data_IF_997266375162
#
_entry.id   IF_997266375162
#
_cell.length_a   1.000
_cell.length_b   1.000
_cell.length_c   1.000
_cell.angle_alpha   90.00
_cell.angle_beta   90.00
_cell.angle_gamma   90.00
#
_symmetry.space_group_name_H-M   'P 1'
#
loop_
_entity.id
_entity.type
_entity.pdbx_description
1 polymer ?
#
# COMPACT_ATOMS: atom_id res chain seq x y z
N UNK A 1 -7.64 -32.32 20.17
CA UNK A 1 -8.26 -31.13 20.63
C UNK A 1 -6.79 -30.04 20.27
N UNK A 2 -7.92 -29.15 19.61
CA UNK A 2 -7.21 -27.53 19.25
C UNK A 2 -6.72 -26.52 20.51
N UNK A 3 -6.00 -25.81 20.20
CA UNK A 3 -5.54 -24.75 21.32
C UNK A 3 -6.61 -24.14 22.04
N UNK A 4 -7.04 -23.60 21.56
CA UNK A 4 -8.37 -23.46 22.28
C UNK A 4 -9.59 -23.97 23.25
N UNK A 5 -9.44 -25.29 22.43
CA UNK A 5 -10.02 -26.08 23.40
C UNK A 5 -9.61 -26.46 24.68
N UNK A 6 -8.79 -26.71 24.67
CA UNK A 6 -7.13 -27.37 25.64
C UNK A 6 -7.65 -26.35 26.90
N UNK A 7 -7.33 -25.07 26.49
CA UNK A 7 -7.05 -23.75 27.32
C UNK A 7 -8.18 -23.74 27.85
N UNK A 8 -9.27 -23.62 27.15
CA UNK A 8 -11.17 -23.73 28.05
C UNK A 8 -11.21 -24.66 28.47
N UNK A 9 -10.58 -26.23 28.26
CA UNK A 9 -11.19 -27.15 29.39
C UNK A 9 -10.64 -26.63 30.37
N UNK A 10 -9.11 -26.75 30.69
CA UNK A 10 -8.35 -26.71 31.58
C UNK A 10 -9.14 -25.28 32.75
N UNK A 11 -9.58 -24.02 32.00
CA UNK A 11 -9.64 -23.02 32.70
C UNK A 11 -10.73 -23.48 33.26
N UNK A 12 -11.97 -24.36 32.51
CA UNK A 12 -13.28 -24.65 33.49
C UNK A 12 -12.86 -25.68 34.98
N UNK A 13 -11.65 -26.30 34.58
CA UNK A 13 -11.40 -27.23 35.41
C UNK A 13 -10.29 -26.88 36.84
N UNK A 14 -9.93 -25.85 36.05
CA UNK A 14 -9.07 -24.85 37.47
C UNK A 14 -9.86 -24.14 38.34
N UNK A 15 -10.95 -23.46 37.96
CA UNK A 15 -12.36 -23.09 38.34
C UNK A 15 -12.83 -23.75 39.02
N UNK A 16 -13.28 -25.06 38.60
CA UNK A 16 -13.96 -25.97 39.63
C UNK A 16 -13.46 -26.56 40.69
N UNK A 17 -11.89 -26.45 40.72
CA UNK A 17 -11.11 -27.04 41.73
C UNK A 17 -10.86 -26.05 42.56
N UNK A 18 -11.20 -24.62 42.41
CA UNK A 18 -10.76 -23.28 43.14
C UNK A 18 -9.55 -22.39 42.96
N UNK A 19 -8.86 -23.18 42.14
CA UNK A 19 -7.78 -22.15 41.68
C UNK A 19 -7.98 -21.47 40.54
N UNK A 20 -8.40 -20.32 40.85
CA UNK A 20 -9.07 -19.14 40.40
C UNK A 20 -8.05 -18.73 39.40
N UNK A 21 -6.63 -18.35 39.77
CA UNK A 21 -5.87 -17.66 39.06
C UNK A 21 -5.35 -18.59 37.88
N UNK A 22 -4.89 -19.76 38.19
CA UNK A 22 -4.50 -20.86 36.78
C UNK A 22 -5.98 -20.74 35.91
N UNK A 23 -7.20 -20.81 36.36
CA UNK A 23 -8.27 -20.55 35.03
C UNK A 23 -8.20 -19.27 34.40
N UNK A 24 -8.24 -18.22 35.30
CA UNK A 24 -7.69 -16.95 34.66
C UNK A 24 -6.58 -17.16 33.49
N UNK A 25 -5.41 -17.63 33.83
CA UNK A 25 -4.21 -17.54 32.95
C UNK A 25 -4.89 -18.68 31.77
N UNK A 26 -5.38 -19.81 31.99
CA UNK A 26 -6.12 -20.77 31.06
C UNK A 26 -6.82 -20.36 29.61
N UNK A 27 -7.97 -19.32 30.38
CA UNK A 27 -9.00 -18.71 29.70
C UNK A 27 -8.29 -17.36 28.88
N UNK A 28 -7.60 -17.00 29.68
CA UNK A 28 -6.98 -15.50 28.86
C UNK A 28 -5.84 -16.65 27.81
N UNK A 29 -5.23 -17.42 27.74
CA UNK A 29 -5.32 -18.24 26.80
C UNK A 29 -5.58 -19.20 25.60
N UNK A 30 -6.98 -19.15 25.89
CA UNK A 30 -8.14 -19.57 24.81
C UNK A 30 -8.43 -18.21 24.26
N UNK A 31 -8.65 -17.28 24.72
CA UNK A 31 -8.94 -15.54 23.80
C UNK A 31 -7.96 -15.49 23.12
N UNK A 32 -6.56 -15.46 23.25
CA UNK A 32 -5.12 -15.31 22.67
C UNK A 32 -5.95 -15.97 21.66
N UNK A 33 -5.74 -17.31 21.57
CA UNK A 33 -5.73 -17.90 20.47
C UNK A 33 -6.97 -18.33 19.88
N UNK A 34 -7.93 -17.28 20.51
CA UNK A 34 -9.08 -17.29 19.62
C UNK A 34 -9.20 -15.49 18.58
N UNK A 35 -8.50 -15.25 19.35
CA UNK A 35 -8.24 -13.70 18.75
C UNK A 35 -7.31 -14.12 17.44
N UNK A 36 -6.23 -14.90 17.64
CA UNK A 36 -4.89 -15.20 16.21
C UNK A 36 -5.90 -15.58 15.27
N UNK A 37 -6.92 -16.88 15.53
CA UNK A 37 -7.89 -17.17 14.26
C UNK A 37 -8.12 -16.51 13.53
N UNK A 38 -9.13 -15.73 14.26
CA UNK A 38 -9.84 -14.65 13.68
C UNK A 38 -9.20 -13.40 12.96
N UNK A 39 -8.00 -12.80 13.54
CA UNK A 39 -6.56 -12.67 12.51
C UNK A 39 -6.20 -13.10 11.29
N UNK A 40 -6.24 -14.33 11.82
CA UNK A 40 -5.78 -15.31 10.20
C UNK A 40 -7.24 -15.05 9.59
N UNK A 41 -8.22 -15.19 9.95
CA UNK A 41 -9.43 -15.33 9.22
C UNK A 41 -9.84 -13.99 7.99
N UNK A 42 -9.53 -12.77 9.03
CA UNK A 42 -8.56 -11.49 8.40
C UNK A 42 -8.11 -11.19 7.25
N UNK A 43 -6.85 -11.83 6.93
CA UNK A 43 -5.23 -11.96 6.29
C UNK A 43 -6.78 -13.25 4.64
N UNK A 44 -7.25 -14.30 5.51
CA UNK A 44 -8.15 -15.13 4.31
C UNK A 44 -8.61 -14.19 3.73
N UNK A 45 -9.60 -13.60 4.37
CA UNK A 45 -10.38 -12.51 3.34
C UNK A 45 -9.86 -11.31 2.60
N UNK A 46 -8.50 -10.81 3.18
CA UNK A 46 -7.89 -10.45 1.91
C UNK A 46 -7.73 -10.82 1.16
N UNK A 47 -6.86 -11.72 1.05
CA UNK A 47 -6.18 -12.66 -0.19
C UNK A 47 -7.70 -13.14 -0.81
N UNK A 48 -8.73 -13.55 -0.52
CA UNK A 48 -10.18 -13.59 -1.35
C UNK A 48 -10.17 -12.05 -1.63
N UNK A 49 -10.08 -11.26 -1.86
CA UNK A 49 -10.88 -9.54 -2.44
C UNK A 49 -11.84 -9.44 -1.83
N UNK A 50 -11.96 -10.12 -0.47
CA UNK A 50 -13.23 -9.42 0.63
C UNK A 50 -12.44 -8.46 1.95
N UNK A 51 -12.15 -7.11 1.33
CA UNK A 51 -11.82 -6.19 2.65
C UNK A 51 -13.23 -5.58 3.38
N UNK A 52 -14.03 -5.31 2.90
CA UNK A 52 -15.92 -4.85 4.16
C UNK A 52 -15.09 -5.77 5.17
N UNK A 53 -15.33 -7.22 4.63
CA UNK A 53 -15.62 -8.24 5.82
C UNK A 53 -14.37 -8.42 6.32
N UNK A 54 -13.67 -8.45 5.93
CA UNK A 54 -11.75 -7.97 6.71
C UNK A 54 -12.25 -6.89 7.78
N UNK A 55 -12.48 -6.01 7.05
CA UNK A 55 -12.59 -4.36 8.22
C UNK A 55 -13.82 -4.77 9.01
N UNK A 56 -14.49 -5.54 8.91
CA UNK A 56 -15.66 -5.71 9.92
C UNK A 56 -14.99 -6.58 11.21
N UNK A 57 -14.46 -7.45 10.20
CA UNK A 57 -13.64 -8.90 11.65
C UNK A 57 -12.53 -7.86 12.66
N UNK A 58 -12.11 -7.15 11.86
CA UNK A 58 -10.63 -6.48 12.79
C UNK A 58 -10.96 -5.61 13.50
N UNK A 59 -12.21 -4.42 13.12
CA UNK A 59 -12.78 -3.50 13.79
C UNK A 59 -13.41 -4.57 15.59
N UNK A 60 -13.52 -5.33 15.16
CA UNK A 60 -14.33 -6.18 16.49
C UNK A 60 -12.94 -6.70 17.65
N UNK A 61 -11.60 -6.97 17.29
CA UNK A 61 -10.83 -7.26 17.66
C UNK A 61 -10.06 -5.87 18.21
N UNK A 62 -10.61 -4.96 17.86
CA UNK A 62 -9.67 -3.51 18.46
C UNK A 62 -9.68 -3.32 19.70
N UNK A 63 -8.43 -2.67 20.19
CA UNK A 63 -8.71 -2.27 21.70
C UNK A 63 -7.95 -1.45 22.26
N UNK A 64 -7.40 -1.09 23.21
CA UNK A 64 -6.69 -0.03 24.00
C UNK A 64 -5.72 -1.09 23.65
N UNK A 65 -4.76 -1.68 23.93
CA UNK A 65 -3.60 -2.65 23.63
C UNK A 65 -3.05 -3.41 22.43
N UNK A 66 -4.05 -2.84 20.81
CA UNK A 66 -3.86 -3.11 19.76
C UNK A 66 -1.82 -2.48 19.47
N UNK A 67 -1.52 -4.04 18.98
CA UNK A 67 -0.38 -3.85 18.13
C UNK A 67 -0.45 -2.78 17.23
N UNK A 68 1.19 -2.40 17.14
CA UNK A 68 1.83 -1.54 15.52
C UNK A 68 1.14 -2.37 14.15
N UNK A 69 1.12 -3.76 14.21
CA UNK A 69 1.53 -4.42 12.93
C UNK A 69 -0.40 -4.75 12.83
N UNK A 70 -1.33 -5.03 14.53
CA UNK A 70 -2.53 -4.88 13.90
C UNK A 70 -3.38 -3.40 13.71
N UNK A 71 -2.94 -2.93 14.49
CA UNK A 71 -3.13 -1.29 13.23
C UNK A 71 -2.71 -1.32 12.21
N UNK A 72 -1.75 -1.66 11.51
CA UNK A 72 -1.16 -1.14 10.06
C UNK A 72 -2.54 -2.55 9.17
N UNK A 73 -2.83 -3.64 9.81
CA UNK A 73 -3.59 -4.25 9.26
C UNK A 73 -4.77 -3.85 8.79
N UNK A 74 -5.72 -2.88 9.89
CA UNK A 74 -6.60 -2.35 10.12
C UNK A 74 -6.36 -0.85 8.98
N UNK A 75 -5.34 -0.02 9.04
CA UNK A 75 -5.28 1.01 7.85
C UNK A 75 -5.11 0.49 6.50
N UNK A 76 -4.44 -0.81 6.13
CA UNK A 76 -4.28 -1.14 4.70
C UNK A 76 -6.09 -1.03 4.50
N UNK A 77 -6.82 -2.11 5.21
CA UNK A 77 -8.16 -2.12 5.38
C UNK A 77 -8.92 -0.94 4.85
N UNK A 78 -8.92 0.02 5.47
CA UNK A 78 -9.17 1.46 5.30
C UNK A 78 -8.87 2.17 4.27
N UNK A 79 -7.42 2.25 3.61
CA UNK A 79 -7.06 2.60 2.60
C UNK A 79 -7.96 1.92 1.36
N UNK A 80 -7.87 0.58 1.71
CA UNK A 80 -8.48 -0.32 -0.02
C UNK A 80 -9.66 0.07 -0.07
N UNK A 81 -10.68 0.16 1.22
CA UNK A 81 -12.00 1.07 1.13
C UNK A 81 -12.10 2.17 0.76
N UNK A 82 -11.05 3.24 0.32
CA UNK A 82 -10.90 4.66 0.05
C UNK A 82 -11.41 5.42 2.14
N UNK A 83 -11.21 4.46 2.88
CA UNK A 83 -11.58 5.15 4.34
C UNK A 83 -10.41 6.08 4.73
N UNK A 84 -10.05 6.78 4.51
CA UNK A 84 -8.97 7.55 4.34
C UNK A 84 -8.63 8.11 5.53
N UNK A 85 -9.95 9.03 5.79
CA UNK A 85 -9.91 9.42 7.28
C UNK A 85 -9.90 8.46 8.79
N UNK A 86 -10.54 7.36 8.37
CA UNK A 86 -10.30 6.36 9.23
C UNK A 86 -9.04 6.16 9.31
N UNK A 87 -8.16 5.47 8.07
CA UNK A 87 -7.05 5.12 7.76
C UNK A 87 -5.71 6.25 8.34
N UNK A 88 -6.06 7.39 8.45
CA UNK A 88 -5.12 8.41 9.33
C UNK A 88 -5.57 8.36 10.74
N UNK A 89 -6.16 8.29 11.09
CA UNK A 89 -6.29 7.74 12.66
C UNK A 89 -5.80 6.52 13.20
N UNK A 90 -6.20 5.64 12.53
CA UNK A 90 -5.82 4.13 12.76
C UNK A 90 -3.91 4.40 12.70
N UNK A 91 -3.32 4.71 11.58
CA UNK A 91 -1.87 5.16 11.31
C UNK A 91 -1.78 6.27 12.92
N UNK A 92 -2.48 7.20 12.76
CA UNK A 92 -2.13 7.93 14.28
C UNK A 92 -1.85 7.11 15.91
N UNK A 93 -2.97 6.50 15.72
CA UNK A 93 -2.29 5.42 16.79
C UNK A 93 -1.22 4.03 16.60
N UNK A 94 -1.12 3.64 15.64
CA UNK A 94 0.12 2.89 15.34
C UNK A 94 1.60 3.43 15.57
N UNK A 95 1.67 5.02 15.02
CA UNK A 95 2.59 5.49 15.44
C UNK A 95 2.73 5.75 16.77
N UNK A 96 1.83 5.87 17.57
CA UNK A 96 1.97 6.35 19.32
C UNK A 96 2.43 4.90 19.82
N UNK A 97 2.22 3.57 19.45
CA UNK A 97 2.56 2.12 20.16
C UNK A 97 3.66 1.80 19.49
N UNK A 98 4.31 1.94 18.10
CA UNK A 98 5.02 1.54 17.29
C UNK A 98 6.52 1.59 17.87
N UNK A 99 7.26 0.47 18.11
CA UNK A 99 8.91 0.95 18.01
C UNK A 99 9.51 1.53 17.05
N UNK A 100 8.78 1.74 15.86
CA UNK A 100 9.59 2.32 14.68
C UNK A 100 8.91 2.94 13.94
N UNK A 101 8.34 4.37 14.32
CA UNK A 101 7.22 5.14 13.78
C UNK A 101 6.83 5.36 12.58
N UNK A 102 8.47 5.45 11.99
CA UNK A 102 9.02 6.43 10.90
C UNK A 102 8.26 5.99 9.80
N UNK A 103 8.04 4.72 9.67
CA UNK A 103 7.27 3.77 8.59
C UNK A 103 5.63 4.35 8.51
N UNK A 104 5.21 4.23 9.83
CA UNK A 104 3.62 5.01 9.83
C UNK A 104 3.68 6.23 9.39
N UNK A 105 4.97 6.66 9.77
CA UNK A 105 4.22 8.33 9.25
C UNK A 105 4.59 8.94 7.95
N UNK A 106 5.86 8.29 7.30
CA UNK A 106 5.42 8.17 5.78
C UNK A 106 3.98 7.97 5.31
N UNK A 107 3.43 6.41 5.41
CA UNK A 107 2.08 6.01 5.21
C UNK A 107 0.90 7.04 5.35
N UNK A 108 1.34 7.95 6.89
CA UNK A 108 0.31 8.59 7.01
C UNK A 108 0.31 9.82 6.30
N UNK A 109 1.32 10.53 6.24
CA UNK A 109 1.89 11.83 5.18
C UNK A 109 0.93 11.62 3.57
N UNK A 110 1.09 10.31 2.73
CA UNK A 110 0.37 10.17 1.56
C UNK A 110 -1.03 9.81 1.67
N UNK A 111 -1.59 9.53 2.76
CA UNK A 111 -2.67 9.74 2.80
C UNK A 111 -4.04 10.93 3.50
N UNK A 112 -2.44 12.00 4.14
CA UNK A 112 -2.65 13.37 4.22
C UNK A 112 -2.68 14.09 2.53
N UNK A 113 -1.89 13.95 2.01
CA UNK A 113 -1.34 14.16 0.72
C UNK A 113 -2.58 14.07 -0.32
N UNK A 114 -3.16 12.57 -0.25
CA UNK A 114 -4.66 12.38 -1.01
C UNK A 114 -6.15 13.23 -0.61
N UNK A 115 -5.60 13.64 0.74
CA UNK A 115 -6.96 14.58 1.06
C UNK A 115 -6.78 15.92 0.69
N UNK A 116 -5.46 16.31 0.43
CA UNK A 116 -5.24 17.51 0.22
C UNK A 116 -4.22 18.26 2.08
N UNK A 117 -4.26 17.62 2.73
CA UNK A 117 -3.64 18.15 3.82
C UNK A 117 -1.96 18.20 3.99
N UNK A 118 -2.04 19.34 2.97
CA UNK A 118 -0.52 19.13 2.39
C UNK A 118 0.59 19.77 3.84
N UNK A 119 0.10 20.64 4.62
CA UNK A 119 1.27 20.97 5.94
C UNK A 119 0.98 19.83 7.01
N UNK A 120 0.13 18.58 7.26
CA UNK A 120 -0.10 17.90 7.87
C UNK A 120 0.79 16.80 7.71
N UNK A 121 1.00 16.40 5.79
CA UNK A 121 1.85 15.25 4.93
C UNK A 121 3.04 16.11 5.42
N UNK A 122 3.69 17.25 4.69
CA UNK A 122 4.70 17.49 5.56
C UNK A 122 5.58 17.43 6.91
N UNK A 123 4.53 18.13 7.97
CA UNK A 123 5.01 17.62 9.06
C UNK A 123 5.54 15.91 9.29
N UNK A 124 4.65 15.29 9.01
CA UNK A 124 4.98 13.56 8.93
C UNK A 124 5.87 13.61 8.15
N UNK A 125 6.31 13.90 6.89
CA UNK A 125 7.34 13.74 6.03
C UNK A 125 8.91 14.02 6.62
N UNK A 126 8.53 15.88 7.50
CA UNK A 126 9.98 16.00 8.20
C UNK A 126 10.39 15.05 9.59
N UNK A 127 9.10 14.34 10.24
CA UNK A 127 9.48 13.71 11.36
C UNK A 127 9.78 12.69 11.38
N UNK A 128 9.49 11.60 10.30
CA UNK A 128 9.64 10.80 9.25
C UNK A 128 11.64 10.70 8.82
N UNK A 129 11.61 11.82 8.37
CA UNK A 129 13.12 11.99 8.12
C UNK A 129 14.20 12.18 9.23
N UNK A 130 13.52 12.59 10.32
CA UNK A 130 14.39 12.65 11.76
C UNK A 130 14.64 11.58 11.94
N UNK A 131 14.01 10.66 11.84
CA UNK A 131 13.98 8.94 12.19
C UNK A 131 14.58 8.32 11.06
N UNK A 132 14.36 8.33 9.98
CA UNK A 132 14.77 7.20 8.88
C UNK A 132 15.98 8.51 7.92
N UNK A 133 16.88 9.14 8.45
CA UNK A 133 17.72 10.12 7.62
C UNK A 133 18.14 9.26 5.79
N UNK A 134 18.44 8.28 6.17
CA UNK A 134 18.67 7.91 4.83
C UNK A 134 17.84 6.75 4.24
N UNK A 135 16.07 7.44 4.31
CA UNK A 135 15.55 6.98 3.37
C UNK A 135 14.85 7.78 2.45
N UNK A 136 15.95 7.34 0.78
CA UNK A 136 15.47 8.30 0.04
C UNK A 136 13.90 8.79 -0.62
N UNK A 137 13.16 8.21 -0.32
CA UNK A 137 11.81 8.12 -0.91
C UNK A 137 11.23 9.11 -0.12
N UNK A 138 11.45 9.14 1.34
CA UNK A 138 10.62 10.51 2.13
C UNK A 138 11.64 11.68 1.69
N UNK A 139 12.80 11.76 1.07
CA UNK A 139 12.77 12.91 0.71
C UNK A 139 12.15 13.27 -0.70
N UNK A 140 12.47 12.28 -1.71
CA UNK A 140 11.18 12.43 -2.65
C UNK A 140 9.64 13.06 -2.59
N UNK A 141 8.91 12.07 -1.46
CA UNK A 141 7.81 12.88 -0.98
C UNK A 141 7.83 14.11 -0.50
N UNK A 142 8.59 14.70 0.09
CA UNK A 142 8.68 15.93 0.65
C UNK A 142 9.01 17.15 -0.83
N UNK A 143 9.59 16.65 -1.83
CA UNK A 143 9.82 17.56 -2.58
C UNK A 143 8.47 17.92 -3.94
N UNK A 144 7.93 16.71 -3.36
CA UNK A 144 6.37 16.76 -3.73
C UNK A 144 5.90 17.69 -2.94
N UNK A 145 6.11 18.14 -2.02
CA UNK A 145 4.83 19.04 -1.18
C UNK A 145 5.55 20.31 -0.76
N UNK A 146 6.77 20.42 -1.55
CA UNK A 146 7.07 21.53 -0.73
C UNK A 146 8.51 22.27 -1.86
N UNK A 147 8.89 23.66 -1.63
CA UNK A 147 9.28 23.76 -3.24
C UNK A 147 10.87 23.93 -2.09
N UNK A 148 12.11 24.20 -2.75
CA UNK A 148 13.78 24.03 -1.70
C UNK A 148 13.73 25.32 -2.58
N UNK A 149 14.22 26.49 -1.53
CA UNK A 149 15.06 27.74 -1.53
C UNK A 149 16.57 27.66 -2.01
N UNK A 150 17.55 28.70 -2.36
CA UNK A 150 18.92 28.44 -2.47
C UNK A 150 19.15 28.63 -1.12
N UNK A 151 20.09 27.80 -0.54
CA UNK A 151 20.78 28.22 0.81
C UNK A 151 19.43 27.56 1.34
N UNK A 152 18.57 26.61 0.92
CA UNK A 152 17.80 25.33 2.26
C UNK A 152 18.65 24.18 2.45
N UNK A 153 18.52 24.39 3.92
CA UNK A 153 19.56 23.09 4.73
C UNK A 153 18.55 21.60 4.23
N UNK A 154 17.38 21.60 3.76
CA UNK A 154 17.34 20.46 3.00
C UNK A 154 18.59 19.98 1.55
N UNK A 155 18.46 20.71 1.36
CA UNK A 155 19.37 20.53 -0.03
C UNK A 155 20.96 20.14 0.33
N UNK A 156 21.54 20.78 1.77
CA UNK A 156 22.60 20.64 1.99
C UNK A 156 22.56 18.54 2.50
N UNK A 157 21.41 18.48 3.49
CA UNK A 157 20.96 17.18 4.14
C UNK A 157 20.94 16.29 3.02
N UNK A 158 20.34 16.70 1.64
CA UNK A 158 20.33 15.98 0.42
C UNK A 158 21.77 15.15 0.39
N UNK A 159 22.27 16.20 -0.30
CA UNK A 159 24.15 15.89 -0.24
C UNK A 159 24.86 15.10 0.49
N UNK A 160 24.72 15.79 1.81
CA UNK A 160 25.32 14.42 2.98
C UNK A 160 24.74 13.34 2.90
N UNK A 161 23.62 12.89 3.01
CA UNK A 161 22.73 11.18 3.07
C UNK A 161 23.27 10.69 1.37
N UNK A 162 23.49 11.89 0.46
CA UNK A 162 23.44 10.60 -1.47
C UNK A 162 25.13 10.53 -0.76
N UNK A 163 26.04 10.69 -0.02
CA UNK A 163 27.55 10.51 -0.04
C UNK A 163 27.47 9.39 0.80
N UNK A 164 26.66 9.06 1.84
CA UNK A 164 26.14 7.79 2.69
C UNK A 164 25.39 6.06 2.05
N UNK A 165 24.79 7.13 1.16
CA UNK A 165 24.01 5.87 0.51
C UNK A 165 24.63 4.52 -0.38
N UNK A 166 24.47 3.42 -0.60
CA UNK A 166 25.03 2.58 -1.48
C UNK A 166 24.71 3.19 -2.99
N UNK A 167 25.17 3.19 -4.04
CA UNK A 167 25.48 3.51 -5.09
C UNK A 167 24.46 2.81 -6.20
N UNK A 168 23.34 2.75 -6.82
CA UNK A 168 22.21 2.38 -7.19
C UNK A 168 21.63 1.39 -6.55
N UNK A 169 21.11 2.01 -5.37
CA UNK A 169 20.10 1.63 -4.39
C UNK A 169 18.90 2.26 -4.66
N UNK A 170 17.39 1.82 -4.17
CA UNK A 170 16.72 2.20 -4.27
C UNK A 170 16.31 3.86 -3.35
N UNK A 171 16.86 4.11 -2.18
CA UNK A 171 17.21 5.23 -1.91
C UNK A 171 17.71 6.43 -2.27
N UNK A 172 18.64 5.33 -3.18
CA UNK A 172 19.38 6.61 -3.81
C UNK A 172 18.64 7.14 -5.53
N UNK A 173 18.06 5.99 -5.72
CA UNK A 173 17.18 6.47 -7.01
C UNK A 173 16.11 7.58 -6.44
N UNK A 174 15.38 7.83 -5.24
CA UNK A 174 14.64 8.65 -4.96
C UNK A 174 15.09 9.64 -4.31
N UNK A 175 16.35 9.69 -3.87
CA UNK A 175 17.14 10.99 -3.36
C UNK A 175 17.63 11.70 -4.30
N UNK A 176 18.31 11.16 -5.50
CA UNK A 176 18.34 11.75 -6.60
C UNK A 176 17.18 12.48 -7.54
N UNK A 177 16.44 11.72 -7.40
CA UNK A 177 14.94 12.20 -7.68
C UNK A 177 14.42 13.97 -7.11
N UNK A 178 14.66 13.77 -5.79
CA UNK A 178 14.22 14.52 -4.75
C UNK A 178 15.01 16.11 -5.23
N UNK A 179 16.50 15.19 -5.43
CA UNK A 179 17.59 16.35 -5.82
C UNK A 179 17.33 17.39 -7.25
N UNK A 180 17.04 16.11 -7.99
CA UNK A 180 16.34 17.28 -9.29
C UNK A 180 15.38 17.84 -9.26
N UNK A 181 14.50 17.34 -8.32
CA UNK A 181 13.47 18.53 -8.00
C UNK A 181 14.12 20.08 -7.43
N UNK A 182 14.61 19.77 -6.04
CA UNK A 182 15.27 20.87 -5.70
C UNK A 182 16.31 21.83 -6.53
N UNK A 183 16.91 21.41 -7.17
CA UNK A 183 17.98 22.14 -8.00
C UNK A 183 17.11 22.35 -9.34
N UNK A 184 16.18 22.05 -9.37
CA UNK A 184 15.20 22.96 -10.58
C UNK A 184 14.25 24.12 -10.27
N UNK A 185 14.27 23.86 -8.83
CA UNK A 185 13.00 24.49 -8.08
C UNK A 185 14.55 26.14 -7.62
N UNK A 186 15.49 25.43 -7.88
CA UNK A 186 16.65 26.76 -7.27
C UNK A 186 17.23 27.26 -8.75
N UNK A 187 16.99 26.37 -9.93
CA UNK A 187 17.32 27.45 -11.57
C UNK A 187 18.64 26.84 -11.63
N UNK A 188 19.51 25.29 -11.40
CA UNK A 188 19.92 24.59 -11.48
C UNK A 188 19.76 23.56 -12.99
N UNK A 189 19.34 23.91 -13.74
CA UNK A 189 18.81 23.02 -14.69
C UNK A 189 19.65 22.12 -15.48
N UNK A 190 20.80 22.20 -15.19
CA UNK A 190 21.95 21.81 -15.92
C UNK A 190 22.14 20.43 -15.25
N UNK A 191 22.30 21.01 -13.70
CA UNK A 191 22.60 20.10 -12.70
C UNK A 191 21.36 18.88 -11.97
N UNK A 192 20.12 19.97 -12.87
CA UNK A 192 18.82 18.85 -12.50
C UNK A 192 18.66 17.50 -13.60
N UNK A 193 19.23 17.99 -14.65
CA UNK A 193 19.19 16.57 -15.49
C UNK A 193 19.92 15.60 -15.57
N UNK A 194 21.21 16.39 -14.25
CA UNK A 194 21.74 15.13 -14.56
C UNK A 194 21.64 14.19 -13.09
N UNK A 195 21.45 14.67 -12.48
CA UNK A 195 20.40 14.18 -11.39
C UNK A 195 19.34 13.01 -11.62
N UNK A 196 18.66 14.35 -12.70
CA UNK A 196 17.41 12.87 -13.57
C UNK A 196 17.99 11.68 -13.95
N UNK A 197 19.52 11.80 -14.35
CA UNK A 197 19.63 10.43 -15.57
C UNK A 197 20.63 9.42 -14.45
N UNK A 198 20.80 10.34 -13.01
CA UNK A 198 21.42 9.01 -12.19
C UNK A 198 20.39 8.57 -11.45
N UNK A 199 19.02 9.02 -11.13
CA UNK A 199 17.97 8.71 -10.73
C UNK A 199 17.37 7.70 -11.55
N UNK A 200 16.90 7.63 -13.06
CA UNK A 200 16.49 6.81 -13.81
C UNK A 200 17.68 5.05 -14.05
N UNK A 201 18.88 5.79 -13.95
CA UNK A 201 20.13 4.91 -13.76
C UNK A 201 20.10 3.63 -12.49
N UNK A 202 19.80 4.47 -11.55
CA UNK A 202 19.41 3.74 -10.15
C UNK A 202 17.93 2.99 -10.38
N UNK A 203 17.37 3.53 -11.05
CA UNK A 203 15.70 2.81 -10.66
C UNK A 203 15.80 1.60 -11.94
N UNK A 204 16.31 1.84 -12.70
CA UNK A 204 16.62 0.80 -14.05
C UNK A 204 17.22 -0.30 -13.35
N UNK A 205 18.22 -0.63 -12.29
CA UNK A 205 18.95 -1.30 -11.36
C UNK A 205 18.18 -1.84 -10.64
N UNK A 206 17.13 -1.51 -10.02
CA UNK A 206 15.98 -1.42 -9.17
C UNK A 206 14.91 -2.21 -9.87
N UNK A 207 14.19 -1.79 -11.11
CA UNK A 207 13.08 -2.60 -11.49
C UNK A 207 13.38 -2.49 -13.19
N UNK A 208 14.34 -4.05 -13.11
CA UNK A 208 14.89 -4.04 -14.70
C UNK A 208 13.43 -4.22 -15.45
N UNK A 209 13.66 -3.71 -16.71
CA UNK A 209 12.49 -3.49 -17.95
C UNK A 209 12.90 -5.18 -18.72
N UNK A 210 12.12 -5.98 -18.69
CA UNK A 210 12.50 -7.13 -19.59
C UNK A 210 10.93 -6.90 -20.71
N UNK A 211 11.50 -6.45 -21.89
CA UNK A 211 10.21 -6.85 -23.02
C UNK A 211 9.66 -8.70 -22.93
N UNK A 212 10.89 -9.47 -22.99
CA UNK A 212 10.39 -10.64 -23.27
C UNK A 212 9.63 -11.29 -21.85
N UNK A 213 9.18 -11.14 -20.82
CA UNK A 213 8.77 -10.94 -19.47
C UNK A 213 7.23 -10.47 -20.06
N UNK A 214 7.25 -9.01 -20.51
CA UNK A 214 6.07 -8.23 -20.85
C UNK A 214 5.47 -9.27 -21.68
N UNK A 215 6.03 -9.69 -22.87
CA UNK A 215 5.15 -9.88 -23.90
C UNK A 215 5.05 -11.67 -23.70
N UNK A 216 5.50 -12.10 -22.61
CA UNK A 216 5.08 -14.08 -22.29
C UNK A 216 3.53 -13.33 -21.54
N UNK A 217 3.47 -12.15 -20.55
CA UNK A 217 2.47 -11.77 -20.30
C UNK A 217 1.47 -11.35 -21.01
N UNK A 218 1.20 -10.66 -21.80
CA UNK A 218 0.31 -10.51 -22.91
C UNK A 218 -0.26 -11.48 -23.42
N UNK A 219 0.63 -12.75 -24.13
CA UNK A 219 0.26 -13.90 -24.55
C UNK A 219 -0.34 -14.74 -23.83
N UNK A 220 0.01 -15.02 -22.30
CA UNK A 220 -0.72 -15.69 -21.83
C UNK A 220 -2.32 -14.84 -21.59
N UNK A 221 -2.89 -13.40 -21.44
CA UNK A 221 -3.84 -12.72 -21.35
C UNK A 221 -4.53 -13.03 -22.34
N UNK A 222 -3.99 -13.06 -23.72
CA UNK A 222 -4.44 -13.62 -25.20
C UNK A 222 -5.21 -14.84 -25.06
N UNK A 223 -4.25 -15.90 -24.36
CA UNK A 223 -5.04 -17.12 -24.33
C UNK A 223 -5.72 -17.32 -23.40
N UNK A 224 -5.90 -16.99 -22.01
CA UNK A 224 -7.05 -17.35 -21.05
C UNK A 224 -8.27 -16.85 -21.58
N UNK A 225 -8.20 -15.63 -22.00
CA UNK A 225 -9.34 -14.74 -22.45
C UNK A 225 -9.75 -15.13 -24.05
N UNK A 226 -8.90 -15.66 -24.51
CA UNK A 226 -9.34 -16.42 -26.13
C UNK A 226 -10.92 -16.23 -26.64
N UNK A 227 -11.62 -16.99 -25.07
CA UNK A 227 -12.95 -17.17 -25.64
C UNK A 227 -14.04 -16.39 -24.68
N UNK A 228 -13.80 -15.45 -24.45
CA UNK A 228 -14.48 -14.63 -23.05
C UNK A 228 -14.85 -13.39 -24.36
N UNK A 229 -15.99 -13.61 -24.32
CA UNK A 229 -16.86 -12.42 -25.34
C UNK A 229 -17.68 -11.79 -24.95
N UNK A 230 -18.56 -10.67 -24.90
CA UNK A 230 -19.26 -10.00 -24.30
C UNK A 230 -20.56 -10.89 -24.70
N UNK A 231 -21.06 -11.32 -25.76
CA UNK A 231 -22.14 -12.13 -25.58
C UNK A 231 -22.47 -13.29 -24.38
N UNK A 232 -21.19 -13.81 -24.35
CA UNK A 232 -20.83 -15.31 -23.32
C UNK A 232 -20.81 -14.56 -21.98
N UNK A 233 -20.35 -13.79 -21.58
CA UNK A 233 -20.63 -12.90 -20.46
C UNK A 233 -22.12 -12.77 -20.29
N UNK A 234 -22.76 -12.03 -20.98
CA UNK A 234 -24.06 -11.34 -21.17
C UNK A 234 -25.37 -12.89 -20.60
N UNK A 235 -24.55 -14.17 -21.58
CA UNK A 235 -25.67 -15.11 -21.58
C UNK A 235 -25.37 -15.97 -19.77
N UNK A 236 -24.00 -15.70 -19.12
CA UNK A 236 -23.28 -16.09 -17.97
C UNK A 236 -24.01 -15.87 -16.96
N UNK A 237 -24.22 -14.43 -17.22
CA UNK A 237 -24.60 -13.80 -15.59
C UNK A 237 -25.41 -13.15 -15.91
N UNK A 238 -26.31 -12.60 -16.96
CA UNK A 238 -27.38 -11.71 -17.34
C UNK A 238 -27.10 -10.01 -16.96
N UNK A 239 -26.11 -9.88 -16.82
CA UNK A 239 -25.47 -8.31 -16.82
C UNK A 239 -25.77 -7.30 -18.28
N UNK A 240 -26.16 -6.89 -18.74
CA UNK A 240 -26.21 -5.51 -19.57
C UNK A 240 -24.82 -4.49 -19.44
N UNK A 241 -24.42 -4.91 -18.11
CA UNK A 241 -23.14 -4.14 -17.95
C UNK A 241 -22.03 -4.31 -19.00
N UNK A 242 -21.86 -2.94 -19.91
CA UNK A 242 -20.86 -2.60 -20.91
C UNK A 242 -19.80 -1.77 -20.36
N UNK A 243 -18.46 -2.18 -20.14
CA UNK A 243 -17.58 -1.14 -19.65
C UNK A 243 -16.95 -0.74 -20.87
N UNK A 244 -16.58 0.56 -20.97
CA UNK A 244 -15.32 1.32 -22.03
C UNK A 244 -13.83 1.72 -20.93
N UNK A 245 -13.07 1.14 -21.69
CA UNK A 245 -11.81 1.28 -21.37
C UNK A 245 -11.15 1.99 -22.37
N UNK A 246 -10.92 3.44 -21.49
CA UNK A 246 -9.92 4.53 -22.43
C UNK A 246 -8.65 3.72 -21.75
N UNK A 247 -7.93 3.76 -23.19
CA UNK A 247 -6.47 2.87 -23.06
C UNK A 247 -5.52 4.19 -23.57
N UNK A 248 -4.04 4.80 -23.24
CA UNK A 248 -3.36 5.61 -23.54
C UNK A 248 -2.19 5.73 -22.73
N UNK A 249 -1.25 6.51 -23.02
CA UNK A 249 0.35 6.72 -22.25
C UNK A 249 -0.37 7.73 -21.20
N UNK A 250 0.85 7.84 -20.22
CA UNK A 250 0.22 8.40 -18.80
C UNK A 250 0.22 9.57 -19.51
N UNK A 251 -0.29 11.05 -19.04
CA UNK A 251 -0.57 12.16 -19.27
C UNK A 251 -0.94 12.31 -20.76
N UNK A 252 -1.47 11.24 -21.65
CA UNK A 252 -1.89 11.86 -23.08
C UNK A 252 -3.74 11.84 -22.95
N UNK A 253 -3.83 12.45 -21.65
CA UNK A 253 -5.28 13.10 -21.63
C UNK A 253 -6.46 11.48 -21.51
N UNK A 254 -6.14 10.76 -21.50
CA UNK A 254 -7.36 9.72 -20.43
C UNK A 254 -8.19 9.54 -19.66
N UNK A 255 -8.29 10.80 -18.68
CA UNK A 255 -9.20 11.02 -18.13
C UNK A 255 -10.02 12.54 -18.37
N UNK A 256 -9.33 13.22 -19.28
CA UNK A 256 -10.19 14.01 -20.03
C UNK A 256 -10.92 13.70 -21.17
N UNK A 257 -10.92 12.13 -21.70
CA UNK A 257 -11.61 11.51 -22.54
C UNK A 257 -12.83 10.74 -21.45
N UNK A 258 -12.44 9.96 -20.40
CA UNK A 258 -13.60 9.64 -19.25
C UNK A 258 -14.30 10.89 -18.97
N UNK A 259 -14.51 11.96 -18.49
CA UNK A 259 -14.64 12.73 -18.46
C UNK A 259 -15.89 13.51 -19.14
N UNK A 260 -15.36 13.68 -20.57
CA UNK A 260 -16.65 13.82 -21.59
C UNK A 260 -17.84 12.62 -21.60
N UNK A 261 -17.10 11.45 -21.52
CA UNK A 261 -17.66 10.08 -21.68
C UNK A 261 -19.01 10.06 -20.44
N UNK A 262 -18.51 10.22 -19.36
CA UNK A 262 -19.25 10.30 -17.91
C UNK A 262 -20.45 11.93 -18.00
N UNK A 263 -20.46 12.72 -18.86
CA UNK A 263 -21.17 13.66 -19.11
C UNK A 263 -22.07 12.85 -19.55
N UNK A 264 -22.24 12.18 -19.84
CA UNK A 264 -23.76 11.31 -20.58
C UNK A 264 -24.54 10.81 -19.07
N UNK A 265 -25.53 10.59 -19.00
CA UNK A 265 -27.19 10.35 -18.32
C UNK A 265 -26.71 9.05 -17.70
N UNK A 266 -26.38 7.91 -19.20
CA UNK A 266 -26.38 6.49 -18.59
C UNK A 266 -24.64 6.35 -18.39
N UNK A 267 -23.83 7.04 -18.14
CA UNK A 267 -22.27 6.60 -17.86
C UNK A 267 -21.91 7.48 -16.84
N UNK A 268 -21.16 6.52 -15.77
CA UNK A 268 -20.37 6.86 -14.93
C UNK A 268 -18.96 6.84 -15.08
N UNK A 269 -17.79 7.42 -14.44
CA UNK A 269 -16.59 7.58 -14.53
C UNK A 269 -15.69 5.84 -13.67
N UNK A 270 -14.90 5.50 -14.37
CA UNK A 270 -14.85 4.18 -13.46
C UNK A 270 -13.43 4.40 -12.65
N UNK A 271 -12.93 5.73 -13.12
CA UNK A 271 -11.65 5.92 -12.93
C UNK A 271 -10.35 4.98 -13.18
N UNK A 272 -9.08 5.19 -12.51
CA UNK A 272 -7.90 3.97 -12.51
C UNK A 272 -8.42 2.48 -11.21
N UNK A 273 -9.39 1.54 -11.85
CA UNK A 273 -9.34 0.55 -11.61
C UNK A 273 -8.37 -0.56 -11.57
N UNK A 274 -8.05 -1.04 -10.22
CA UNK A 274 -6.98 -2.05 -10.10
C UNK A 274 -7.78 -3.44 -10.71
N UNK A 275 -8.92 -3.27 -10.71
CA UNK A 275 -9.30 -4.55 -10.92
C UNK A 275 -9.53 -5.39 -12.22
N UNK A 276 -8.78 -5.01 -13.61
CA UNK A 276 -8.73 -5.74 -14.18
C UNK A 276 -7.37 -6.13 -14.12
N UNK A 277 -6.39 -5.54 -13.87
CA UNK A 277 -5.18 -6.02 -13.40
C UNK A 277 -5.28 -7.56 -11.98
N UNK A 278 -6.10 -7.24 -10.99
CA UNK A 278 -6.30 -8.19 -10.26
C UNK A 278 -7.34 -9.36 -10.82
N UNK A 279 -8.29 -9.25 -11.26
CA UNK A 279 -8.37 -10.44 -12.42
C UNK A 279 -7.82 -10.97 -13.16
N UNK A 280 -6.66 -10.40 -13.91
CA UNK A 280 -5.36 -11.22 -14.54
C UNK A 280 -4.64 -12.11 -13.63
N UNK A 281 -4.02 -11.43 -13.13
CA UNK A 281 -3.13 -12.28 -11.48
C UNK A 281 -4.20 -13.29 -11.31
N UNK A 282 -5.65 -13.19 -10.79
CA UNK A 282 -6.71 -14.33 -10.36
C UNK A 282 -6.56 -15.62 -11.32
N UNK A 283 -6.64 -15.47 -12.49
CA UNK A 283 -6.89 -16.18 -13.56
C UNK A 283 -5.16 -16.54 -14.03
N UNK A 284 -4.42 -15.90 -14.21
CA UNK A 284 -2.88 -16.19 -15.20
C UNK A 284 -1.75 -16.43 -13.65
N UNK A 285 -1.90 -15.91 -12.81
CA UNK A 285 -1.30 -16.30 -11.33
C UNK A 285 -0.01 -14.69 -11.84
N UNK A 286 0.74 -14.74 -11.01
CA UNK A 286 2.13 -13.54 -11.08
C UNK A 286 3.00 -14.19 -11.98
N UNK A 287 3.26 -13.59 -13.09
CA UNK A 287 3.92 -13.98 -14.60
C UNK A 287 5.58 -13.72 -13.95
N UNK A 288 5.65 -13.11 -13.29
CA UNK A 288 7.16 -12.92 -12.18
C UNK A 288 7.51 -13.34 -10.89
N UNK A 289 6.50 -14.39 -10.08
CA UNK A 289 6.92 -14.44 -8.56
C UNK A 289 7.02 -16.27 -9.32
N UNK A 290 8.29 -17.13 -8.61
CA UNK A 290 7.96 -18.72 -8.49
C UNK A 290 6.57 -18.88 -8.27
N UNK A 291 6.02 -20.00 -8.52
CA UNK A 291 4.47 -20.62 -8.03
C UNK A 291 5.18 -21.39 -6.96
N UNK A 292 4.49 -20.94 -5.86
CA UNK A 292 4.51 -21.86 -4.65
C UNK A 292 4.24 -23.37 -4.66
N UNK A 293 4.93 -23.92 -5.50
CA UNK A 293 4.68 -25.55 -5.83
C UNK A 293 5.75 -25.85 -6.94
N UNK A 294 7.11 -25.32 -6.62
CA UNK A 294 8.25 -26.71 -7.17
C UNK A 294 8.63 -26.72 -5.35
#
# INVERSE_FOLDING_TARGET
MDEFGRNLESARKQAASGDLAGALTSIEAALRAARDAQVFRVRLLQALGRPREALDDILILDGPNSTARFLEMRANLEETLGLFAEAIATLGRAIFVAKQPGVYLGRRAVLHQTLGHFDEALQDIDRALTLRPLDGELYRMRSGLTHVGRGDEIFEKMENVRRLLKSGSLSMAHLDFARASALDDIGEFGAAGEALHAANRAMRLNQPYDIQTRLKLTQAVRTHFAEVTPSRIMAETGSEFAPIFVTGLARSGTTLVEQILAAHPDMSAGGESAAFGDAVAAVIGDPGAPRPTD
#
